data_IF_822566665613
#
_entry.id   IF_822566665613
#
_cell.length_a   1.000
_cell.length_b   1.000
_cell.length_c   1.000
_cell.angle_alpha   90.00
_cell.angle_beta   90.00
_cell.angle_gamma   90.00
#
_symmetry.space_group_name_H-M   'P 1'
#
loop_
_entity.id
_entity.type
_entity.pdbx_description
1 polymer ?
#
# COMPACT_ATOMS: atom_id res chain seq x y z
N UNK A 1 -10.57 -4.94 -3.53
CA UNK A 1 -9.31 -5.73 -3.05
C UNK A 1 -8.91 -5.21 -1.69
N UNK A 2 -8.93 -4.23 -1.45
CA UNK A 2 -8.44 -4.18 0.13
C UNK A 2 -9.54 -4.20 1.21
N UNK A 3 -10.77 -4.56 0.76
CA UNK A 3 -11.69 -4.32 1.69
C UNK A 3 -11.90 -5.68 1.96
N UNK A 4 -11.78 -6.58 1.86
CA UNK A 4 -11.80 -8.15 2.54
C UNK A 4 -10.68 -8.08 3.35
N UNK A 5 -9.56 -7.86 2.91
CA UNK A 5 -8.28 -8.23 4.03
C UNK A 5 -8.22 -7.74 5.44
N UNK A 6 -8.59 -6.30 5.37
CA UNK A 6 -8.62 -5.52 6.46
C UNK A 6 -9.66 -6.16 7.53
N UNK A 7 -10.90 -6.09 6.93
CA UNK A 7 -12.10 -6.69 7.65
C UNK A 7 -11.65 -8.03 8.57
N UNK A 8 -10.74 -9.20 7.64
CA UNK A 8 -10.49 -10.32 8.25
C UNK A 8 -9.54 -9.84 9.31
N UNK A 9 -8.60 -8.87 9.14
CA UNK A 9 -8.07 -9.06 9.92
C UNK A 9 -8.10 -8.50 11.68
N UNK A 10 -8.78 -7.45 11.00
CA UNK A 10 -9.83 -7.07 12.46
C UNK A 10 -10.34 -7.64 13.11
N UNK A 11 -10.79 -8.70 12.40
CA UNK A 11 -12.07 -10.03 13.12
C UNK A 11 -11.36 -11.13 13.70
N UNK A 12 -9.63 -11.29 13.47
CA UNK A 12 -8.90 -11.85 13.69
C UNK A 12 -8.59 -11.50 15.24
N UNK A 13 -7.90 -10.05 14.56
CA UNK A 13 -7.37 -9.19 16.32
C UNK A 13 -8.41 -9.83 17.90
N UNK A 14 -10.04 -9.24 16.80
CA UNK A 14 -11.13 -9.68 18.22
C UNK A 14 -11.09 -10.74 18.44
N UNK A 15 -10.74 -11.79 17.66
CA UNK A 15 -11.06 -13.68 18.33
C UNK A 15 -9.84 -13.27 18.76
N UNK A 16 -8.67 -13.13 19.13
CA UNK A 16 -7.62 -13.20 19.88
C UNK A 16 -7.58 -12.49 21.19
N UNK A 17 -7.94 -11.34 21.27
CA UNK A 17 -8.48 -10.51 22.31
C UNK A 17 -9.67 -11.26 23.15
N UNK A 18 -10.72 -11.96 22.64
CA UNK A 18 -11.28 -12.97 23.21
C UNK A 18 -10.43 -14.21 24.25
N UNK A 19 -9.79 -14.42 23.48
CA UNK A 19 -8.91 -15.26 23.94
C UNK A 19 -7.63 -14.74 25.15
N UNK A 20 -7.72 -13.45 25.46
CA UNK A 20 -6.65 -12.50 25.95
C UNK A 20 -5.19 -12.86 25.76
N UNK A 21 -5.12 -12.90 24.06
CA UNK A 21 -4.04 -12.79 23.18
C UNK A 21 -4.33 -11.12 23.13
N UNK A 22 -2.95 -10.06 23.04
CA UNK A 22 -2.85 -8.58 22.47
C UNK A 22 -1.62 -9.51 21.57
N UNK A 23 -1.99 -7.66 20.50
CA UNK A 23 -1.06 -7.70 19.51
C UNK A 23 -0.57 -6.31 19.47
N UNK A 24 0.72 -5.83 19.82
CA UNK A 24 1.25 -4.44 19.29
C UNK A 24 0.76 -3.98 17.99
N UNK A 25 1.44 -5.20 16.84
CA UNK A 25 1.12 -4.26 15.50
C UNK A 25 1.03 -5.22 15.05
N UNK A 26 0.89 -5.65 13.96
CA UNK A 26 0.13 -6.80 12.12
C UNK A 26 1.39 -6.36 11.15
N UNK A 27 2.15 -7.24 10.61
CA UNK A 27 2.98 -7.57 9.93
C UNK A 27 1.62 -8.58 8.44
N UNK A 28 1.22 -7.62 7.96
CA UNK A 28 0.52 -8.77 6.42
C UNK A 28 1.53 -8.53 5.44
N UNK A 29 1.67 -10.09 5.07
CA UNK A 29 2.56 -10.60 3.93
C UNK A 29 1.59 -11.36 2.88
N UNK A 30 1.57 -10.45 1.63
CA UNK A 30 0.55 -11.32 0.77
C UNK A 30 1.21 -12.23 0.30
N UNK A 31 0.59 -13.15 -0.21
CA UNK A 31 1.90 -14.61 -1.03
C UNK A 31 1.94 -14.10 -2.80
N UNK A 32 1.55 -13.04 -2.81
CA UNK A 32 1.89 -12.91 -4.24
C UNK A 32 3.36 -11.85 -4.21
N UNK A 33 3.73 -12.05 -3.64
CA UNK A 33 5.13 -11.42 -3.83
C UNK A 33 6.16 -12.32 -3.56
N UNK A 34 6.37 -12.91 -4.26
CA UNK A 34 7.39 -14.09 -4.32
C UNK A 34 8.07 -13.56 -4.06
N UNK A 35 8.95 -12.76 -4.23
CA UNK A 35 10.76 -11.83 -4.45
C UNK A 35 10.82 -11.33 -3.14
N UNK A 36 10.16 -11.11 -1.98
CA UNK A 36 10.12 -10.86 -0.92
C UNK A 36 11.04 -11.38 -0.08
N UNK A 37 12.68 -10.71 0.10
CA UNK A 37 13.75 -10.84 0.68
C UNK A 37 13.08 -10.46 2.13
N UNK A 38 13.74 -11.49 3.33
CA UNK A 38 13.56 -11.69 4.62
C UNK A 38 14.18 -10.62 5.35
N UNK A 39 15.44 -9.91 4.91
CA UNK A 39 15.98 -8.39 4.72
C UNK A 39 15.29 -7.06 4.54
N UNK A 40 14.31 -7.26 3.56
CA UNK A 40 13.50 -6.17 3.47
C UNK A 40 12.01 -6.50 4.42
N UNK A 41 11.71 -7.64 5.01
CA UNK A 41 10.92 -7.57 6.38
C UNK A 41 11.33 -6.88 7.19
N UNK A 42 12.60 -7.62 7.87
CA UNK A 42 13.30 -6.70 9.25
C UNK A 42 13.51 -5.19 8.94
N UNK A 43 14.15 -4.61 7.62
CA UNK A 43 13.93 -3.61 8.14
C UNK A 43 12.94 -2.65 8.03
N UNK A 44 11.45 -3.02 7.31
CA UNK A 44 10.16 -2.78 7.56
C UNK A 44 10.10 -2.93 8.88
N UNK A 45 9.99 -3.56 9.86
CA UNK A 45 9.94 -3.90 10.81
C UNK A 45 10.91 -2.85 11.78
N UNK A 46 11.91 -2.66 11.57
CA UNK A 46 13.13 -1.68 11.67
C UNK A 46 12.51 -0.15 11.96
N UNK A 47 11.84 0.40 10.61
CA UNK A 47 11.32 1.70 10.86
C UNK A 47 9.80 1.70 11.42
N UNK A 48 9.33 0.55 11.31
CA UNK A 48 7.88 0.93 12.25
C UNK A 48 8.20 0.85 13.78
N UNK A 49 9.67 -0.36 14.23
CA UNK A 49 9.52 0.42 15.72
C UNK A 49 9.91 1.62 16.66
N UNK A 50 10.83 2.21 15.29
CA UNK A 50 11.29 3.62 15.21
C UNK A 50 10.88 4.77 15.38
N UNK A 51 9.53 4.63 14.66
CA UNK A 51 8.49 5.93 14.33
C UNK A 51 7.29 5.20 14.87
N UNK A 52 6.46 3.95 15.70
CA UNK A 52 5.07 3.66 15.62
C UNK A 52 4.19 4.17 14.66
N UNK A 53 5.16 4.16 13.22
CA UNK A 53 4.07 4.57 12.17
C UNK A 53 3.97 3.70 11.40
N UNK A 54 2.69 3.23 10.55
CA UNK A 54 2.30 2.58 10.12
C UNK A 54 3.45 2.34 8.06
N UNK A 55 3.93 1.17 7.84
CA UNK A 55 5.11 1.13 7.06
C UNK A 55 4.30 0.49 5.86
N UNK A 56 4.56 0.81 4.70
CA UNK A 56 4.07 0.05 3.39
C UNK A 56 5.51 -0.10 2.32
N UNK A 57 5.22 -0.85 1.33
CA UNK A 57 6.08 -1.12 0.49
C UNK A 57 5.91 -0.88 -0.91
N UNK A 58 6.49 0.07 -1.47
CA UNK A 58 6.12 0.19 -2.51
C UNK A 58 7.41 0.38 -3.90
N UNK A 59 6.67 0.62 -4.77
CA UNK A 59 8.16 0.40 -5.77
C UNK A 59 7.88 1.70 -7.17
N UNK A 60 8.56 2.25 -7.49
CA UNK A 60 8.66 3.02 -8.31
C UNK A 60 8.02 3.00 -9.38
N UNK A 61 7.36 3.65 -10.15
CA UNK A 61 6.08 4.07 -11.62
C UNK A 61 7.27 4.81 -12.68
N UNK A 62 7.43 4.61 -13.58
CA UNK A 62 7.98 5.01 -15.03
C UNK A 62 6.87 5.28 -15.78
N UNK A 63 6.30 6.66 -15.20
CA UNK A 63 5.17 6.98 -15.72
C UNK A 63 5.70 8.49 -17.08
N UNK A 64 5.40 7.95 -18.00
CA UNK A 64 5.58 8.98 -19.39
C UNK A 64 4.13 9.30 -20.09
N UNK A 65 3.84 10.55 -19.07
CA UNK A 65 2.28 10.73 -19.65
C UNK A 65 1.87 10.68 -21.02
N UNK A 66 3.23 12.00 -21.88
CA UNK A 66 2.91 11.91 -23.22
C UNK A 66 2.65 10.62 -24.13
N UNK A 67 2.86 9.19 -23.60
CA UNK A 67 2.74 7.88 -24.46
C UNK A 67 1.07 7.79 -23.72
N UNK A 68 0.51 8.03 -22.83
CA UNK A 68 -0.75 7.37 -22.63
C UNK A 68 -2.17 8.14 -22.97
N UNK A 69 -2.94 7.61 -23.57
CA UNK A 69 -4.38 7.83 -24.02
C UNK A 69 -5.19 7.03 -23.89
N UNK A 70 -6.74 7.99 -24.28
CA UNK A 70 -7.81 7.29 -23.50
C UNK A 70 -8.65 7.05 -24.55
N UNK A 71 -9.75 6.36 -24.27
CA UNK A 71 -9.91 6.13 -25.67
C UNK A 71 -11.80 6.53 -25.70
N UNK A 72 -11.89 7.36 -26.70
CA UNK A 72 -13.51 8.23 -26.31
C UNK A 72 -14.37 7.44 -26.87
N UNK A 73 -15.84 8.15 -27.13
CA UNK A 73 -16.75 7.32 -27.49
C UNK A 73 -17.24 7.25 -28.60
N UNK A 74 -15.97 7.25 -29.43
CA UNK A 74 -16.34 6.92 -31.02
C UNK A 74 -14.85 5.61 -31.30
N UNK A 75 -14.36 5.66 -30.19
CA UNK A 75 -13.02 4.75 -29.99
C UNK A 75 -11.99 5.34 -30.69
N UNK A 76 -11.78 6.57 -30.69
CA UNK A 76 -10.58 7.22 -31.05
C UNK A 76 -9.71 7.36 -29.24
N UNK A 77 -7.98 7.42 -30.22
CA UNK A 77 -7.24 7.82 -29.28
C UNK A 77 -6.86 9.22 -28.65
N UNK A 78 -7.11 9.80 -27.57
CA UNK A 78 -6.89 11.06 -27.24
C UNK A 78 -5.93 11.38 -26.33
N UNK A 79 -5.78 12.42 -25.77
CA UNK A 79 -5.39 12.67 -24.63
C UNK A 79 -6.06 12.98 -23.36
N UNK A 80 -5.27 12.31 -22.25
CA UNK A 80 -6.60 12.50 -21.17
C UNK A 80 -6.08 13.60 -20.62
N UNK A 81 -7.27 14.39 -20.41
CA UNK A 81 -7.48 15.80 -19.54
C UNK A 81 -6.36 15.64 -18.24
N UNK A 82 -6.19 14.33 -17.58
CA UNK A 82 -5.81 14.23 -16.19
C UNK A 82 -4.63 14.68 -16.34
N UNK A 83 -3.52 14.76 -17.69
CA UNK A 83 -1.98 14.76 -18.03
C UNK A 83 -1.62 15.99 -18.48
N UNK A 84 -2.50 16.93 -18.40
CA UNK A 84 -2.33 18.13 -18.44
C UNK A 84 -0.92 19.10 -18.15
N UNK A 85 -0.47 18.46 -16.54
CA UNK A 85 0.59 19.43 -16.05
C UNK A 85 1.28 17.70 -15.56
N UNK A 86 0.69 16.92 -15.28
CA UNK A 86 1.37 15.40 -15.08
C UNK A 86 2.75 15.50 -15.27
N UNK A 87 3.27 15.81 -16.68
CA UNK A 87 4.22 15.53 -17.22
C UNK A 87 5.53 16.15 -16.86
N UNK A 88 5.24 17.05 -16.51
CA UNK A 88 6.12 18.41 -15.46
C UNK A 88 6.14 17.52 -14.26
N UNK A 89 5.84 17.56 -13.38
CA UNK A 89 5.41 16.50 -11.88
C UNK A 89 5.90 15.24 -11.89
N UNK A 90 5.66 14.41 -12.94
CA UNK A 90 6.47 13.08 -12.79
C UNK A 90 7.85 13.32 -13.05
N UNK A 91 8.44 14.20 -13.96
CA UNK A 91 9.79 14.44 -14.16
C UNK A 91 10.41 15.12 -12.90
N UNK A 92 10.16 15.74 -12.20
CA UNK A 92 10.74 16.56 -10.92
C UNK A 92 10.53 15.71 -9.83
N UNK A 93 9.04 14.85 -9.78
CA UNK A 93 8.77 13.94 -8.33
C UNK A 93 9.03 12.67 -8.67
N UNK A 94 9.53 11.97 -8.07
CA UNK A 94 9.77 10.28 -8.27
C UNK A 94 7.72 9.72 -7.86
N UNK A 95 6.90 8.56 -8.65
CA UNK A 95 6.13 8.79 -7.85
C UNK A 95 5.93 7.17 -7.72
N UNK A 96 5.42 6.89 -6.91
CA UNK A 96 5.37 5.18 -6.25
C UNK A 96 4.18 4.44 -6.24
N UNK A 97 4.18 3.11 -6.77
CA UNK A 97 2.88 2.90 -6.34
C UNK A 97 2.83 2.18 -4.53
N UNK A 98 1.89 1.46 -4.36
CA UNK A 98 1.58 0.10 -3.72
C UNK A 98 2.27 -0.65 -4.03
N UNK A 99 2.99 -1.99 -3.72
CA UNK A 99 3.60 -3.03 -4.15
C UNK A 99 2.97 -4.60 -3.56
N UNK A 100 2.25 -4.32 -2.53
CA UNK A 100 1.56 -5.70 -1.75
C UNK A 100 2.38 -6.84 -0.97
N UNK A 101 3.79 -6.42 -1.23
CA UNK A 101 4.57 -6.95 -0.21
C UNK A 101 4.82 -7.03 1.32
N UNK A 102 4.71 -5.69 1.82
CA UNK A 102 4.61 -5.41 3.39
C UNK A 102 4.18 -4.63 3.38
N UNK A 103 3.13 -5.07 4.63
CA UNK A 103 1.93 -3.75 5.57
C UNK A 103 2.28 -3.45 6.65
N UNK A 104 2.75 -2.87 7.29
CA UNK A 104 2.53 -2.62 8.67
C UNK A 104 1.82 -1.74 9.76
N UNK A 105 1.58 -1.79 10.68
CA UNK A 105 0.45 -1.10 11.17
C UNK A 105 0.22 -1.45 13.07
N UNK A 106 -0.23 -0.45 13.80
CA UNK A 106 -0.10 -0.95 15.37
C UNK A 106 -1.89 -1.62 15.39
N UNK A 107 -1.87 -2.02 16.19
CA UNK A 107 -3.25 -3.11 16.56
C UNK A 107 -4.50 -2.01 16.64
N UNK A 108 -4.09 -0.79 17.37
CA UNK A 108 -4.65 0.22 17.51
C UNK A 108 -4.82 1.48 16.33
N UNK A 109 -3.80 1.39 14.96
CA UNK A 109 -4.31 2.12 13.53
C UNK A 109 -5.09 1.20 13.22
N UNK A 110 -5.04 0.13 13.20
CA UNK A 110 -6.02 -0.65 12.19
C UNK A 110 -7.30 -0.72 12.82
N UNK A 111 -8.00 -1.04 13.83
CA UNK A 111 -9.28 -0.83 14.48
C UNK A 111 -9.76 0.46 14.41
N UNK A 112 -8.90 1.65 14.37
CA UNK A 112 -9.19 3.13 14.32
C UNK A 112 -9.51 3.36 12.83
N UNK A 113 -8.42 3.21 12.17
CA UNK A 113 -8.75 3.91 10.87
C UNK A 113 -9.31 2.86 9.69
N UNK A 114 -9.27 1.90 10.01
CA UNK A 114 -9.64 0.60 9.40
C UNK A 114 -8.79 0.64 7.75
N UNK A 115 -7.19 0.82 8.16
CA UNK A 115 -6.48 0.80 7.06
C UNK A 115 -5.36 0.08 7.53
N UNK A 116 -4.66 -0.42 7.08
CA UNK A 116 -3.09 -0.10 6.98
C UNK A 116 -2.17 1.15 7.00
N UNK A 117 -2.73 2.51 6.26
CA UNK A 117 -1.71 3.11 5.95
C UNK A 117 -3.07 4.25 5.79
N UNK A 118 -2.93 5.81 5.96
CA UNK A 118 -3.59 6.96 5.72
C UNK A 118 -2.51 8.04 5.36
#
# INVERSE_FOLDING_TARGET
>A
DTSDVIHTVIDLLFKFQQMEVFFDSVLLLQPTSPFRKPETIRHAVEIHQVTGKSVVSVSPISLKPSWCRSIDSQGNLVKPELFQDLEIYCNENPIYKLNGSIYIATAKQIIENKSFYS
#
